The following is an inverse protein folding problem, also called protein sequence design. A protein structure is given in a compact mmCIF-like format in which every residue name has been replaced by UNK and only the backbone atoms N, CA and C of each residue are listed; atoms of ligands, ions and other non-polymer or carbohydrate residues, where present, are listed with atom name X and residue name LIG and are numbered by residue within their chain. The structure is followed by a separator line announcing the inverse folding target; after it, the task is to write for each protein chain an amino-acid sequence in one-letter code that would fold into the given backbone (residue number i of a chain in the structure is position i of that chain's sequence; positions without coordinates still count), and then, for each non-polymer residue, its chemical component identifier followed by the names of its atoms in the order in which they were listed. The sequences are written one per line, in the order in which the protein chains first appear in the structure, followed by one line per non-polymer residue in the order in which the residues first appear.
data_IF_465205537093
#
_entry.id   IF_465205537093
#
_cell.length_a   1.000
_cell.length_b   1.000
_cell.length_c   1.000
_cell.angle_alpha   90.00
_cell.angle_beta   90.00
_cell.angle_gamma   90.00
#
_symmetry.space_group_name_H-M   'P 1'
#
loop_
_entity.id
_entity.type
_entity.pdbx_description
1 polymer ?
#
# COMPACT_ATOMS: atom_id res chain seq x y z
N UNK A 1 23.43 21.09 -2.10
CA UNK A 1 23.53 19.66 -1.23
C UNK A 1 23.02 19.98 -0.03
N UNK A 2 22.30 19.08 0.91
CA UNK A 2 21.94 19.27 2.20
C UNK A 2 22.40 18.38 2.82
N UNK A 3 23.48 18.74 3.83
CA UNK A 3 23.95 17.55 5.15
C UNK A 3 23.53 17.69 6.02
N UNK A 4 22.69 16.88 6.85
CA UNK A 4 22.05 16.04 8.01
C UNK A 4 23.08 15.38 8.54
N UNK A 5 23.55 15.79 9.79
CA UNK A 5 24.09 15.00 10.92
C UNK A 5 23.63 13.98 11.83
N UNK A 6 23.75 12.87 11.66
CA UNK A 6 23.34 11.63 11.86
C UNK A 6 22.12 12.04 13.08
N UNK A 7 23.46 12.34 14.26
CA UNK A 7 22.99 12.76 15.97
C UNK A 7 21.87 13.71 15.57
N UNK A 8 21.24 14.38 14.69
CA UNK A 8 20.25 15.26 14.59
C UNK A 8 18.96 14.87 13.65
N UNK A 9 18.88 13.32 13.24
CA UNK A 9 17.63 13.08 12.63
C UNK A 9 17.31 12.72 13.71
N UNK A 10 15.43 13.04 13.24
CA UNK A 10 14.48 12.26 14.50
C UNK A 10 14.34 10.67 13.98
N UNK A 11 14.30 9.85 14.35
CA UNK A 11 14.10 8.23 14.32
C UNK A 11 13.51 8.41 13.30
N UNK A 12 11.73 8.96 13.22
CA UNK A 12 10.99 8.77 12.36
C UNK A 12 10.08 9.92 13.12
N UNK A 13 9.38 10.86 11.87
CA UNK A 13 8.62 11.95 11.65
C UNK A 13 7.20 11.38 11.54
N UNK A 14 6.59 10.33 10.76
CA UNK A 14 6.10 9.86 9.81
C UNK A 14 6.48 8.37 9.27
N UNK A 15 5.29 7.73 8.74
CA UNK A 15 5.50 6.30 8.12
C UNK A 15 4.87 6.09 6.98
N UNK A 16 5.42 4.76 6.08
CA UNK A 16 4.81 4.64 4.73
C UNK A 16 4.80 3.05 4.96
N UNK A 17 3.70 2.58 5.02
CA UNK A 17 3.50 1.36 4.96
C UNK A 17 2.72 0.94 3.90
N UNK A 18 3.30 -1.01 3.10
CA UNK A 18 2.46 -1.29 1.75
C UNK A 18 2.45 -2.38 2.92
N UNK A 19 0.29 -2.57 2.90
CA UNK A 19 -0.46 -3.72 3.03
C UNK A 19 -0.57 -4.26 2.15
N UNK A 20 -0.57 -5.96 1.98
CA UNK A 20 -1.19 -6.70 0.68
C UNK A 20 -2.13 -7.76 1.75
N UNK A 21 -3.12 -8.25 0.69
CA UNK A 21 -3.70 -9.73 0.76
C UNK A 21 -4.59 -9.92 0.13
N UNK A 22 -5.33 -11.27 -0.25
CA UNK A 22 -6.29 -11.52 -0.96
C UNK A 22 -7.60 -10.35 -0.42
N UNK A 23 -8.56 -10.58 -1.86
CA UNK A 23 -9.44 -9.51 -1.67
C UNK A 23 -10.73 -10.28 -0.31
N UNK A 24 -11.12 -9.42 0.33
CA UNK A 24 -11.73 -9.56 1.43
C UNK A 24 -11.24 -9.86 3.03
N UNK A 25 -9.87 -9.87 2.90
CA UNK A 25 -9.21 -10.33 4.00
C UNK A 25 -9.27 -8.88 4.81
N UNK A 26 -9.89 -7.98 4.52
CA UNK A 26 -10.09 -6.60 5.50
C UNK A 26 -8.96 -5.60 5.89
N UNK A 27 -8.68 -4.88 4.67
CA UNK A 27 -7.23 -4.32 4.50
C UNK A 27 -8.20 -2.65 4.43
N UNK A 28 -9.17 -2.63 4.24
CA UNK A 28 -9.97 -1.32 4.35
C UNK A 28 -10.40 -1.26 5.57
N UNK A 29 -10.27 -2.11 6.39
CA UNK A 29 -10.93 -1.91 7.66
C UNK A 29 -10.01 -1.54 8.76
N UNK A 30 -8.45 -1.85 8.24
CA UNK A 30 -7.18 -1.50 9.29
C UNK A 30 -7.75 0.65 9.34
N UNK A 31 -8.06 1.54 8.28
CA UNK A 31 -8.24 2.43 8.37
C UNK A 31 -8.87 3.13 9.40
N UNK A 32 -9.80 2.27 10.14
CA UNK A 32 -10.40 2.69 11.57
C UNK A 32 -9.54 2.85 12.60
N UNK A 33 -8.57 2.39 12.51
CA UNK A 33 -7.41 2.63 13.63
C UNK A 33 -6.50 3.95 13.37
N UNK A 34 -6.77 4.08 12.31
CA UNK A 34 -5.85 5.21 12.48
C UNK A 34 -6.22 6.60 13.35
N UNK A 35 -5.50 7.26 14.00
CA UNK A 35 -5.77 8.66 14.47
C UNK A 35 -5.57 9.57 13.74
N UNK A 36 -6.13 10.54 13.74
CA UNK A 36 -6.20 11.93 13.27
C UNK A 36 -6.92 12.09 11.80
N UNK A 37 -6.88 13.34 10.84
CA UNK A 37 -7.50 12.82 10.04
C UNK A 37 -7.27 12.50 8.74
N UNK A 38 -7.76 11.57 8.11
CA UNK A 38 -7.37 10.24 6.58
C UNK A 38 -8.12 11.17 5.81
N UNK A 39 -7.54 11.22 4.29
CA UNK A 39 -7.66 11.46 3.23
C UNK A 39 -7.74 9.92 2.42
N UNK A 40 -7.98 9.66 2.07
CA UNK A 40 -8.54 8.02 1.22
C UNK A 40 -8.90 8.15 0.07
N UNK A 41 -8.07 7.89 -0.79
CA UNK A 41 -8.21 7.46 -2.31
C UNK A 41 -8.96 5.84 -2.62
N UNK A 42 -10.13 5.90 -2.38
CA UNK A 42 -10.65 4.38 -2.82
C UNK A 42 -10.84 4.36 -4.24
N UNK A 43 -10.35 3.41 -4.90
CA UNK A 43 -10.02 2.95 -6.20
C UNK A 43 -10.92 2.03 -6.89
N UNK A 44 -10.94 1.42 -5.66
CA UNK A 44 -12.18 -0.29 -5.88
C UNK A 44 -13.67 0.39 -5.39
N UNK A 45 -13.97 1.31 -4.94
CA UNK A 45 -15.10 1.88 -4.50
C UNK A 45 -15.65 1.20 -3.32
N UNK A 46 -14.82 0.24 -2.54
CA UNK A 46 -14.89 -0.43 -1.61
C UNK A 46 -14.84 0.19 -0.07
N UNK A 47 -15.13 1.18 -0.06
CA UNK A 47 -15.05 2.11 1.11
C UNK A 47 -16.63 2.10 2.39
N UNK A 48 -17.61 1.28 1.97
CA UNK A 48 -18.38 1.62 3.03
C UNK A 48 -18.25 1.25 4.21
N UNK A 49 -17.01 0.02 4.32
CA UNK A 49 -17.04 -0.83 5.94
C UNK A 49 -16.31 0.74 6.84
N UNK A 50 -16.01 1.74 6.28
CA UNK A 50 -15.83 3.20 6.97
C UNK A 50 -17.23 3.85 7.14
N UNK A 51 -18.20 3.69 6.59
CA UNK A 51 -19.28 4.54 7.21
C UNK A 51 -19.06 5.12 8.40
N UNK A 52 -19.95 6.32 9.16
CA UNK A 52 -20.57 7.07 10.34
C UNK A 52 -18.68 7.43 10.59
N UNK A 53 -17.39 6.97 10.34
CA UNK A 53 -15.86 7.55 10.67
C UNK A 53 -16.17 9.10 10.19
N UNK A 54 -15.89 10.24 11.17
CA UNK A 54 -15.93 11.92 10.78
C UNK A 54 -14.57 12.17 10.44
N UNK A 55 -13.55 11.46 10.86
CA UNK A 55 -12.04 11.56 10.61
C UNK A 55 -12.04 11.06 9.25
N UNK A 56 -12.66 10.62 8.60
CA UNK A 56 -11.79 9.99 6.87
C UNK A 56 -12.70 10.75 5.88
N UNK A 57 -12.09 11.71 5.54
CA UNK A 57 -12.27 12.01 3.79
C UNK A 57 -12.31 10.94 2.92
N UNK A 58 -13.19 10.55 1.95
CA UNK A 58 -13.09 9.36 0.62
C UNK A 58 -13.51 10.28 -0.23
N UNK A 59 -12.00 9.87 -1.14
CA UNK A 59 -12.05 10.33 -2.74
C UNK A 59 -12.38 8.84 -3.60
N UNK A 60 -13.10 9.18 -4.58
CA UNK A 60 -13.21 8.37 -5.62
C UNK A 60 -12.55 8.38 -6.91
N UNK A 61 -12.33 6.99 -7.55
CA UNK A 61 -11.77 7.36 -8.89
C UNK A 61 -12.94 6.72 -9.96
N UNK A 62 -13.30 7.89 -11.53
CA UNK A 62 -13.45 7.37 -12.24
C UNK A 62 -12.79 6.40 -13.20
N UNK A 63 -12.78 4.91 -13.41
CA UNK A 63 -12.03 4.11 -14.20
C UNK A 63 -11.83 4.44 -15.59
N UNK A 64 -13.02 5.09 -15.72
CA UNK A 64 -12.46 5.96 -17.28
C UNK A 64 -11.21 6.83 -17.67
N UNK A 65 -11.25 7.45 -16.39
CA UNK A 65 -10.18 8.49 -16.12
C UNK A 65 -8.97 8.59 -15.15
N UNK A 66 -8.46 6.94 -15.22
CA UNK A 66 -7.52 7.25 -13.63
C UNK A 66 -6.45 7.82 -13.70
N UNK A 67 -6.06 8.28 -14.70
CA UNK A 67 -4.81 9.47 -14.49
C UNK A 67 -5.24 10.50 -14.82
N UNK A 68 -5.95 11.39 -15.00
CA UNK A 68 -6.60 12.39 -14.69
C UNK A 68 -7.04 12.76 -13.38
N UNK A 69 -7.65 11.28 -12.89
CA UNK A 69 -8.11 11.26 -11.10
C UNK A 69 -7.19 11.41 -10.86
N UNK A 70 -5.99 10.36 -10.71
CA UNK A 70 -4.83 10.52 -9.87
C UNK A 70 -4.51 11.58 -9.85
N UNK A 71 -4.16 12.68 -10.88
CA UNK A 71 -2.96 14.02 -10.80
C UNK A 71 -3.93 15.25 -9.85
N UNK A 72 -5.44 14.98 -10.31
CA UNK A 72 -6.23 15.47 -9.62
C UNK A 72 -6.33 15.10 -8.00
N UNK A 73 -6.28 14.34 -7.62
CA UNK A 73 -5.90 14.07 -6.46
C UNK A 73 -4.54 14.62 -5.62
N UNK A 74 -3.38 14.01 -6.13
CA UNK A 74 -2.07 14.17 -6.08
C UNK A 74 -2.08 16.24 -5.51
N UNK A 75 -2.81 16.78 -6.81
CA UNK A 75 -2.77 18.01 -6.54
C UNK A 75 -3.97 18.87 -5.50
N UNK A 76 -4.48 18.12 -4.72
CA UNK A 76 -5.58 18.36 -4.38
C UNK A 76 -4.66 17.85 -3.03
N UNK A 77 -3.66 16.71 -2.35
CA UNK A 77 -3.49 16.41 -1.39
C UNK A 77 -1.99 17.40 -1.47
N UNK A 78 -1.37 18.15 -2.19
CA UNK A 78 -0.30 18.99 -2.21
C UNK A 78 -1.09 20.34 -1.51
N UNK A 79 -2.05 20.60 -2.06
CA UNK A 79 -3.14 21.88 -1.68
C UNK A 79 -3.20 21.75 0.04
N UNK A 80 -4.11 20.65 0.29
CA UNK A 80 -4.51 20.27 1.52
C UNK A 80 -3.91 19.78 2.59
N UNK A 81 -2.47 19.43 2.32
CA UNK A 81 -1.57 18.79 3.35
C UNK A 81 -1.65 18.84 4.83
N UNK A 82 -1.42 20.11 4.84
CA UNK A 82 -2.17 20.66 6.46
C UNK A 82 -3.27 20.31 7.08
N UNK A 83 -4.30 19.76 6.47
CA UNK A 83 -5.50 19.26 6.86
C UNK A 83 -5.59 17.64 7.28
N UNK A 84 -4.07 16.75 6.92
CA UNK A 84 -4.44 15.88 6.96
C UNK A 84 -3.11 14.96 7.85
N UNK A 85 -3.25 14.51 8.59
CA UNK A 85 -2.43 13.63 9.18
C UNK A 85 -1.80 12.17 8.58
N UNK A 86 -2.82 11.52 7.77
CA UNK A 86 -2.84 10.43 6.70
C UNK A 86 -3.33 10.16 5.58
N UNK A 87 -2.33 9.63 4.78
CA UNK A 87 -2.68 9.90 3.38
C UNK A 87 -3.05 7.90 3.09
N UNK A 88 -3.93 7.44 2.38
CA UNK A 88 -4.45 6.35 2.40
C UNK A 88 -4.49 5.97 0.72
N UNK A 89 -3.95 4.88 0.21
CA UNK A 89 -4.43 4.50 -1.67
C UNK A 89 -4.94 3.26 -1.07
N UNK A 90 -6.18 3.02 -2.03
CA UNK A 90 -6.96 1.51 -1.68
C UNK A 90 -7.48 1.71 -3.05
N UNK A 91 -6.49 0.42 -4.05
CA UNK A 91 -5.59 0.13 -3.49
C UNK A 91 -4.95 -0.03 -5.26
N UNK A 92 -3.14 -0.15 -5.45
CA UNK A 92 -2.75 0.25 -6.18
C UNK A 92 -2.52 -0.94 -7.49
N UNK A 93 -2.80 -2.04 -6.83
CA UNK A 93 -3.33 -2.86 -8.15
C UNK A 93 -4.37 -3.18 -8.69
N UNK A 94 -5.26 -2.25 -8.30
CA UNK A 94 -6.59 -2.09 -9.29
C UNK A 94 -6.67 -0.67 -9.74
N UNK A 95 -5.79 0.54 -9.39
CA UNK A 95 -4.88 1.46 -9.97
C UNK A 95 -4.56 0.85 -11.24
N UNK A 96 -3.29 0.09 -11.20
CA UNK A 96 -2.96 0.06 -12.29
C UNK A 96 -3.62 -0.77 -13.45
N UNK A 97 -4.24 -1.57 -12.97
CA UNK A 97 -5.27 -1.78 -13.94
C UNK A 97 -6.22 -1.08 -14.80
N UNK A 98 -6.66 -0.06 -13.94
CA UNK A 98 -7.77 0.86 -14.38
C UNK A 98 -6.67 2.01 -15.43
N UNK A 99 -6.02 2.43 -15.23
CA UNK A 99 -4.87 2.67 -16.09
C UNK A 99 -4.67 2.31 -17.43
N UNK A 100 -3.93 1.00 -16.89
CA UNK A 100 -3.49 -0.12 -18.60
C UNK A 100 -5.25 0.23 -19.53
N UNK A 101 -6.57 -0.09 -18.70
CA UNK A 101 -7.24 -0.01 -19.29
C UNK A 101 -7.87 1.18 -20.40
N UNK A 102 -7.40 2.46 -19.44
CA UNK A 102 -7.43 3.20 -19.67
C UNK A 102 -7.18 3.73 -21.24
N UNK A 103 -5.58 3.30 -21.25
CA UNK A 103 -4.32 3.49 -22.36
C UNK A 103 -4.94 2.27 -23.43
N UNK A 104 -5.18 1.47 -23.04
CA UNK A 104 -6.13 0.93 -24.11
C UNK A 104 -6.98 0.76 -25.11
N UNK A 105 -8.05 1.56 -24.58
CA UNK A 105 -9.28 2.26 -25.30
C UNK A 105 -8.30 3.16 -26.48
N UNK A 106 -7.18 3.96 -26.39
CA UNK A 106 -6.80 4.82 -26.70
C UNK A 106 -5.86 4.22 -27.83
N UNK A 107 -5.47 2.82 -27.96
CA UNK A 107 -5.02 2.20 -28.95
C UNK A 107 -5.90 1.40 -30.21
N UNK A 108 -5.35 1.03 -31.30
CA UNK A 108 -6.30 0.66 -32.57
C UNK A 108 -6.50 -0.79 -31.77
N UNK A 109 -5.69 -1.90 -31.16
CA UNK A 109 -5.92 -2.61 -31.02
C UNK A 109 -6.07 -3.28 -29.48
N UNK A 110 -7.00 -2.35 -28.96
CA UNK A 110 -7.33 -2.17 -27.66
C UNK A 110 -6.83 -2.60 -26.55
N UNK A 111 -5.48 -3.26 -26.77
CA UNK A 111 -4.63 -3.40 -26.04
C UNK A 111 -3.83 -2.51 -25.11
N UNK A 112 -3.10 -2.31 -24.13
CA UNK A 112 -1.92 -1.78 -23.94
C UNK A 112 -0.88 -1.99 -24.56
N UNK A 113 -0.06 -0.98 -25.24
CA UNK A 113 1.24 -1.10 -26.05
C UNK A 113 2.25 -1.11 -24.49
N UNK A 114 3.54 -1.59 -25.15
CA UNK A 114 4.79 -1.53 -24.62
C UNK A 114 5.15 -0.86 -23.41
N UNK A 115 5.12 0.66 -24.32
CA UNK A 115 5.25 1.81 -23.17
C UNK A 115 4.55 1.90 -22.40
N UNK A 116 3.21 2.11 -22.37
CA UNK A 116 2.45 2.29 -21.46
C UNK A 116 2.37 1.34 -19.92
N UNK A 117 2.97 0.08 -19.97
CA UNK A 117 3.68 -0.72 -18.95
C UNK A 117 5.43 -0.45 -17.97
N UNK A 118 5.93 1.04 -18.76
CA UNK A 118 7.10 1.36 -18.23
C UNK A 118 6.50 3.11 -17.81
N UNK A 119 5.67 3.47 -18.48
CA UNK A 119 5.10 4.62 -18.15
C UNK A 119 4.23 4.76 -16.60
N UNK A 120 3.52 3.27 -16.27
CA UNK A 120 2.47 3.23 -15.19
C UNK A 120 3.61 2.50 -14.28
N UNK A 121 4.76 1.88 -14.07
CA UNK A 121 5.95 1.68 -13.83
C UNK A 121 6.38 2.92 -12.50
N UNK A 122 6.48 3.87 -13.58
CA UNK A 122 7.20 4.88 -13.34
C UNK A 122 6.05 5.95 -12.28
N UNK A 123 5.01 6.10 -13.07
CA UNK A 123 3.69 6.61 -12.00
C UNK A 123 3.64 6.05 -11.10
N UNK A 124 3.75 5.09 -10.16
CA UNK A 124 3.44 4.23 -9.01
C UNK A 124 4.09 5.12 -8.55
N UNK A 125 5.58 4.37 -8.79
CA UNK A 125 6.64 5.13 -8.09
C UNK A 125 6.73 6.46 -7.38
N UNK A 126 6.74 7.09 -8.35
CA UNK A 126 6.66 8.54 -8.29
C UNK A 126 5.59 9.39 -7.50
N UNK A 127 4.60 8.25 -7.57
CA UNK A 127 3.08 8.77 -6.82
C UNK A 127 3.69 8.89 -5.22
N UNK A 128 4.13 7.29 -4.85
CA UNK A 128 4.65 7.00 -3.67
C UNK A 128 5.66 7.94 -2.91
N UNK A 129 6.90 7.79 -3.67
CA UNK A 129 8.05 8.65 -3.29
C UNK A 129 7.34 10.55 -3.42
N UNK A 130 6.35 10.46 -4.33
CA UNK A 130 5.78 12.25 -3.48
C UNK A 130 5.30 12.39 -2.38
N UNK A 131 3.99 11.39 -2.26
CA UNK A 131 3.46 11.49 -1.01
C UNK A 131 4.32 11.35 0.06
N UNK A 132 4.86 10.50 -0.01
CA UNK A 132 6.43 10.06 1.39
C UNK A 132 6.90 11.41 1.18
N UNK A 133 7.42 12.28 0.73
CA UNK A 133 7.89 13.66 0.97
C UNK A 133 7.17 14.50 1.43
N UNK A 134 6.02 14.71 1.72
CA UNK A 134 4.72 15.30 2.45
C UNK A 134 5.52 15.16 3.88
N UNK A 135 6.03 14.40 4.34
CA UNK A 135 5.87 14.36 6.02
C UNK A 135 4.89 13.54 6.27
N UNK A 136 3.54 13.30 6.01
CA UNK A 136 2.42 12.49 6.57
C UNK A 136 2.86 11.14 6.49
N UNK A 137 1.62 10.78 7.70
CA UNK A 137 1.51 8.91 7.20
C UNK A 137 0.99 8.62 6.10
N UNK A 138 2.01 7.46 5.10
CA UNK A 138 1.31 6.96 4.22
C UNK A 138 0.77 5.53 4.23
N UNK A 139 -0.29 5.03 3.76
CA UNK A 139 -0.59 3.91 4.15
C UNK A 139 -1.19 3.61 2.38
N UNK A 140 -0.30 2.66 2.35
CA UNK A 140 -0.89 2.18 0.49
C UNK A 140 -1.42 0.26 0.56
N UNK A 141 -2.62 0.29 -0.02
CA UNK A 141 -2.63 -1.30 0.01
C UNK A 141 -2.52 -1.84 -1.34
N UNK A 142 -2.50 -3.18 -1.49
CA UNK A 142 -2.00 -4.34 -2.90
C UNK A 142 -3.10 -5.59 -2.79
N UNK A 143 -3.66 -5.82 -3.63
CA UNK A 143 -3.85 -7.08 -3.70
C UNK A 143 -2.60 -8.11 -3.82
N UNK A 144 -3.36 -9.14 -3.12
CA UNK A 144 -1.88 -9.98 -3.24
C UNK A 144 -1.86 -11.41 -4.55
N UNK A 145 -0.46 -11.73 -5.25
CA UNK A 145 -0.47 -12.74 -5.63
C UNK A 145 0.70 -13.45 -5.55
N UNK A 146 0.52 -15.05 -6.07
CA UNK A 146 1.43 -15.81 -6.06
C UNK A 146 2.37 -16.28 -7.32
N UNK A 147 3.31 -16.08 -7.02
CA UNK A 147 4.38 -16.55 -8.29
C UNK A 147 5.04 -17.58 -7.22
N UNK A 148 4.90 -18.10 -8.93
CA UNK A 148 6.24 -19.84 -8.54
C UNK A 148 7.86 -19.37 -8.95
N UNK A 149 8.92 -19.90 -7.87
CA UNK A 149 9.86 -19.22 -8.22
C UNK A 149 10.33 -20.55 -8.07
N UNK A 150 11.40 -21.03 -8.51
CA UNK A 150 12.43 -22.04 -9.10
C UNK A 150 13.70 -21.89 -8.62
N UNK A 151 13.56 -23.29 -8.11
CA UNK A 151 15.21 -23.29 -6.87
C UNK A 151 16.22 -23.38 -8.05
N UNK A 152 17.64 -23.06 -7.61
CA UNK A 152 18.83 -23.18 -8.04
C UNK A 152 18.86 -24.61 -8.31
N UNK A 153 18.55 -25.06 -6.61
CA UNK A 153 18.97 -26.57 -6.21
C UNK A 153 17.77 -27.71 -7.26
N UNK A 154 16.76 -27.27 -8.08
CA UNK A 154 15.94 -27.59 -8.12
C UNK A 154 14.79 -27.72 -7.29
N UNK A 155 13.38 -27.97 -8.34
CA UNK A 155 12.25 -28.13 -7.23
C UNK A 155 11.57 -26.23 -7.38
N UNK A 156 10.09 -25.88 -7.07
CA UNK A 156 9.22 -25.04 -7.20
C UNK A 156 9.03 -24.78 -5.71
N UNK A 157 9.14 -23.29 -5.24
CA UNK A 157 8.03 -22.96 -3.99
C UNK A 157 7.14 -21.86 -4.80
N UNK A 158 5.99 -21.85 -4.12
CA UNK A 158 5.16 -20.48 -3.89
C UNK A 158 5.71 -19.25 -3.23
N UNK A 159 5.70 -18.06 -3.89
CA UNK A 159 6.24 -16.97 -3.25
C UNK A 159 4.43 -15.84 -3.28
N UNK A 160 4.25 -15.05 -2.30
CA UNK A 160 2.89 -14.50 -2.35
C UNK A 160 3.64 -12.93 -2.13
N UNK A 161 3.11 -12.03 -2.54
CA UNK A 161 3.97 -11.45 -2.74
C UNK A 161 2.54 -10.07 -3.11
N UNK A 162 2.78 -8.58 -3.06
CA UNK A 162 1.89 -7.48 -3.73
C UNK A 162 1.93 -7.79 -5.28
N UNK A 163 0.12 -7.22 -6.00
CA UNK A 163 0.67 -7.73 -7.62
C UNK A 163 0.18 -6.08 -8.12
N UNK A 164 1.51 -5.80 -7.77
CA UNK A 164 2.02 -4.52 -8.29
C UNK A 164 3.21 -4.63 -9.20
N UNK A 165 2.95 -3.58 -9.94
CA UNK A 165 4.14 -3.44 -11.24
C UNK A 165 5.74 -3.07 -10.37
N UNK A 166 6.71 -2.92 -10.69
CA UNK A 166 8.06 -2.22 -10.24
C UNK A 166 7.76 -2.48 -9.26
N UNK A 167 7.46 -3.94 -8.29
CA UNK A 167 7.37 -4.11 -6.85
C UNK A 167 8.62 -3.77 -6.01
N UNK A 168 9.80 -4.06 -6.73
CA UNK A 168 11.30 -4.04 -5.66
C UNK A 168 11.57 -2.86 -5.60
N UNK A 169 11.45 -2.14 -6.57
CA UNK A 169 12.03 -0.51 -6.27
C UNK A 169 10.66 0.26 -5.47
N UNK A 170 9.23 0.09 -5.34
CA UNK A 170 8.15 0.25 -4.43
C UNK A 170 8.40 -0.20 -3.00
N UNK A 171 9.18 -1.40 -3.01
CA UNK A 171 9.46 -1.85 -1.77
C UNK A 171 10.49 -1.21 -1.53
N UNK A 172 11.60 -0.75 -1.92
CA UNK A 172 12.67 -0.17 -1.65
C UNK A 172 12.71 1.03 -1.02
N UNK A 173 11.74 1.72 -0.86
CA UNK A 173 11.40 3.34 -0.81
C UNK A 173 10.70 2.84 0.53
N UNK A 174 9.67 1.52 0.54
CA UNK A 174 9.14 1.50 1.40
C UNK A 174 9.43 0.69 3.11
N UNK A 175 9.48 1.69 4.30
CA UNK A 175 9.75 0.97 5.65
C UNK A 175 8.88 -0.36 5.80
N UNK A 176 7.64 -0.30 5.99
CA UNK A 176 7.26 -1.32 5.96
C UNK A 176 6.24 -1.88 4.89
N UNK A 177 6.66 -3.29 4.78
CA UNK A 177 5.86 -4.50 4.07
C UNK A 177 4.96 -5.41 4.55
N UNK A 178 3.81 -5.46 4.51
CA UNK A 178 3.08 -6.77 5.33
C UNK A 178 1.97 -7.35 4.45
N UNK A 179 2.46 -8.59 5.06
CA UNK A 179 0.81 -10.05 4.37
C UNK A 179 -0.42 -9.90 5.30
N UNK A 180 -1.43 -9.43 5.34
CA UNK A 180 -2.34 -9.54 5.87
C UNK A 180 -3.07 -11.10 5.24
N UNK A 181 -2.91 -12.10 6.39
CA UNK A 181 -3.84 -13.23 6.34
C UNK A 181 -4.77 -13.38 7.76
N UNK A 182 -5.31 -14.31 7.13
CA UNK A 182 -6.33 -15.02 8.47
C UNK A 182 -5.24 -16.07 8.93
N UNK A 183 -5.39 -16.06 10.31
CA UNK A 183 -4.41 -17.38 10.93
C UNK A 183 -5.73 -17.97 11.85
N UNK A 184 -5.33 -19.42 11.53
CA UNK A 184 -6.43 -20.06 12.22
C UNK A 184 -5.60 -20.77 13.76
N UNK A 185 -6.15 -20.15 14.55
CA UNK A 185 -5.03 -20.75 16.17
C UNK A 185 -5.29 -21.95 16.48
N UNK A 186 -4.24 -22.67 16.41
CA UNK A 186 -4.44 -24.41 16.67
C UNK A 186 -5.27 -24.51 18.31
N UNK A 187 -5.09 -23.66 19.24
CA UNK A 187 -5.26 -24.30 20.34
C UNK A 187 -7.03 -23.64 20.72
N UNK A 188 -7.42 -22.90 19.99
CA UNK A 188 -8.59 -22.05 20.46
C UNK A 188 -9.18 -22.41 19.26
N UNK A 189 -9.25 -22.99 17.72
CA UNK A 189 -9.92 -22.43 16.59
C UNK A 189 -10.61 -21.82 15.96
N UNK A 190 -9.94 -20.31 16.79
CA UNK A 190 -10.37 -19.20 16.76
C UNK A 190 -9.91 -18.73 15.37
N UNK A 191 -10.19 -17.92 14.27
CA UNK A 191 -9.89 -17.38 13.26
C UNK A 191 -9.31 -15.59 13.48
N UNK A 192 -7.87 -15.36 13.71
CA UNK A 192 -7.20 -14.31 13.89
C UNK A 192 -6.68 -13.75 12.30
N UNK A 193 -7.39 -11.86 12.33
CA UNK A 193 -6.44 -11.58 11.12
C UNK A 193 -5.22 -10.98 11.66
N UNK A 194 -3.87 -11.16 10.83
CA UNK A 194 -2.97 -11.15 11.28
C UNK A 194 -1.80 -10.70 10.41
N UNK A 195 -0.97 -9.76 10.39
CA UNK A 195 0.12 -8.75 9.48
C UNK A 195 1.71 -10.06 9.65
N UNK A 196 1.95 -10.30 8.42
CA UNK A 196 3.38 -10.71 8.62
C UNK A 196 4.30 -9.91 8.38
N UNK A 197 5.14 -9.29 9.02
CA UNK A 197 6.15 -8.77 8.70
C UNK A 197 7.47 -8.94 8.58
N UNK A 198 8.21 -10.23 9.02
CA UNK A 198 9.47 -11.06 8.46
C UNK A 198 9.24 -11.60 7.25
N UNK A 199 10.18 -11.45 6.31
CA UNK A 199 10.18 -11.84 5.02
C UNK A 199 10.65 -13.39 5.16
N UNK A 200 10.42 -14.18 4.66
CA UNK A 200 10.26 -15.99 4.27
C UNK A 200 10.53 -16.04 3.05
N UNK A 201 10.87 -17.23 3.04
CA UNK A 201 11.24 -17.55 1.07
C UNK A 201 9.23 -17.35 0.80
N UNK A 202 8.58 -17.82 1.18
CA UNK A 202 7.31 -17.88 0.94
C UNK A 202 6.15 -16.28 1.29
N UNK A 203 6.63 -15.63 1.73
CA UNK A 203 6.28 -14.00 2.29
C UNK A 203 7.34 -13.34 1.90
N UNK A 204 6.68 -12.00 0.21
CA UNK A 204 7.26 -10.62 0.75
C UNK A 204 7.12 -10.27 1.38
N UNK A 205 7.79 -9.61 2.78
CA UNK A 205 7.38 -8.80 3.56
C UNK A 205 9.07 -7.85 4.12
N UNK A 206 8.66 -6.79 4.90
CA UNK A 206 10.07 -5.73 5.01
C UNK A 206 9.17 -5.40 6.63
N UNK A 207 9.93 -5.20 7.48
CA UNK A 207 10.09 -4.05 8.76
C UNK A 207 11.39 -3.77 8.82
N UNK A 208 11.36 -2.15 9.10
CA UNK A 208 12.29 -1.40 9.63
C UNK A 208 11.86 -0.07 10.01
N UNK A 209 10.68 -0.50 10.88
CA UNK A 209 10.11 0.99 11.54
C UNK A 209 9.76 0.09 13.40
N UNK A 210 9.11 -1.21 13.55
CA UNK A 210 8.55 -1.54 14.80
C UNK A 210 10.05 -2.53 15.04
N UNK A 211 10.30 -3.44 14.39
CA UNK A 211 11.46 -4.26 14.93
C UNK A 211 11.23 -5.33 15.59
N UNK A 212 11.75 -6.40 14.95
CA UNK A 212 11.48 -8.10 15.74
C UNK A 212 10.26 -8.54 15.71
N UNK A 213 8.92 -7.74 15.38
CA UNK A 213 7.75 -8.74 15.25
C UNK A 213 7.70 -9.51 14.20
N UNK A 214 7.60 -10.67 14.19
CA UNK A 214 7.11 -11.70 13.08
C UNK A 214 5.99 -11.63 12.41
N UNK A 215 4.99 -11.15 13.63
CA UNK A 215 3.44 -10.69 13.03
C UNK A 215 2.84 -9.82 13.69
N UNK A 216 2.21 -8.89 14.11
CA UNK A 216 1.01 -8.26 14.47
C UNK A 216 -0.56 -8.43 13.78
N UNK A 217 -1.09 -8.21 14.93
CA UNK A 217 -2.38 -8.25 14.44
C UNK A 217 -2.86 -7.24 14.04
N UNK A 218 -3.87 -7.43 12.85
CA UNK A 218 -4.92 -6.66 12.14
C UNK A 218 -5.07 -5.17 12.37
N UNK A 219 -5.76 -4.95 13.13
CA UNK A 219 -6.25 -3.34 13.82
C UNK A 219 -4.64 -3.27 15.12
N UNK A 220 -3.65 -3.70 15.55
CA UNK A 220 -2.82 -3.04 16.11
C UNK A 220 -1.53 -2.57 15.27
N UNK A 221 -1.46 -2.49 13.92
CA UNK A 221 -0.47 -2.62 13.17
C UNK A 221 -0.18 -1.14 13.35
N UNK A 222 -1.45 -0.13 12.38
CA UNK A 222 -1.20 0.88 12.69
C UNK A 222 -1.57 2.37 14.02
N UNK A 223 -2.15 1.71 14.81
CA UNK A 223 -1.98 1.93 16.29
C UNK A 223 -0.56 1.83 17.13
N UNK A 224 0.47 1.09 16.42
CA UNK A 224 2.08 0.83 16.85
C UNK A 224 2.87 1.57 15.95
N UNK A 225 2.39 2.09 15.13
CA UNK A 225 2.95 2.95 14.20
C UNK A 225 2.68 4.10 14.14
N UNK A 226 1.48 5.04 14.68
CA UNK A 226 1.74 6.15 15.15
C UNK A 226 2.52 6.25 17.10
N UNK A 227 2.22 5.55 17.42
CA UNK A 227 2.85 5.38 18.85
C UNK A 227 4.43 5.40 18.96
N UNK A 228 5.24 5.22 18.04
CA UNK A 228 6.53 4.76 17.16
C UNK A 228 7.22 6.36 17.09
N UNK A 229 6.12 6.96 16.50
CA UNK A 229 6.59 8.50 16.20
C UNK A 229 6.42 9.71 17.44
#
# INVERSE_FOLDING_TARGET
MNILKANEIKRYSNWTALIYAEAGKGKTSMVKTLKGRTLLLSVDGMYHVLADLENIDIVTIDSKKAHDELTNFLKYVFKNKDQYENIVIDNLSTFQKMWLNERARETTSGNPEIQHYSIIDRIMFDTILSLKKLGKNLLVFAHEKQVEIVRQSGGTYTQFQPDIRNLDAIMGITPIVGRLIIHTNKDTNEHERIIVLQPTQATRAKDQLIGDLPTIGQLDLLPKLQENI
#
